data_IF_419781072624
#
_entry.id   IF_419781072624
#
_cell.length_a   1.000
_cell.length_b   1.000
_cell.length_c   1.000
_cell.angle_alpha   90.00
_cell.angle_beta   90.00
_cell.angle_gamma   90.00
#
_symmetry.space_group_name_H-M   'P 1'
#
loop_
_entity.id
_entity.type
_entity.pdbx_description
1 polymer ?
#
# COMPACT_ATOMS: atom_id res chain seq x y z
N UNK A 1 -22.54 2.08 -16.88
CA UNK A 1 -23.56 1.43 -15.52
C UNK A 1 -22.81 1.27 -14.23
N UNK A 2 -21.44 1.62 -14.01
CA UNK A 2 -20.84 1.45 -13.18
C UNK A 2 -20.73 2.81 -12.17
N UNK A 3 -21.53 3.96 -12.80
CA UNK A 3 -21.40 5.30 -12.11
C UNK A 3 -22.45 5.10 -11.08
N UNK A 4 -23.38 4.42 -11.56
CA UNK A 4 -24.70 4.15 -10.50
C UNK A 4 -23.99 3.99 -8.54
N UNK A 5 -22.88 3.27 -8.58
CA UNK A 5 -22.44 2.33 -7.43
C UNK A 5 -21.52 3.35 -6.41
N UNK A 6 -21.31 4.66 -7.06
CA UNK A 6 -20.54 5.03 -6.04
C UNK A 6 -20.97 6.65 -5.75
N UNK A 7 -21.99 6.34 -4.93
CA UNK A 7 -22.45 7.79 -4.57
C UNK A 7 -22.42 8.88 -4.08
N UNK A 8 -21.65 10.02 -3.80
CA UNK A 8 -21.29 10.87 -2.91
C UNK A 8 -21.04 10.41 -2.01
N UNK A 9 -22.49 10.02 -1.11
CA UNK A 9 -22.86 9.73 0.28
C UNK A 9 -21.62 8.34 0.69
N UNK A 10 -21.56 7.45 -0.51
CA UNK A 10 -20.19 6.12 -0.16
C UNK A 10 -18.78 7.13 0.31
N UNK A 11 -18.76 8.48 -0.45
CA UNK A 11 -17.00 8.70 -0.50
C UNK A 11 -17.10 9.63 1.03
N UNK A 12 -18.15 10.75 1.30
CA UNK A 12 -18.32 10.71 2.48
C UNK A 12 -18.71 10.44 3.69
N UNK A 13 -19.33 9.07 3.98
CA UNK A 13 -19.38 8.08 4.62
C UNK A 13 -17.85 7.06 4.30
N UNK A 14 -17.34 7.23 3.85
CA UNK A 14 -15.79 6.76 3.86
C UNK A 14 -15.12 7.51 4.50
N UNK A 15 -14.71 8.96 3.73
CA UNK A 15 -14.12 10.38 4.98
C UNK A 15 -14.67 10.41 6.25
N UNK A 16 -15.86 10.38 6.63
CA UNK A 16 -16.04 10.17 7.60
C UNK A 16 -15.41 9.02 9.19
N UNK A 17 -15.28 7.72 8.10
CA UNK A 17 -14.94 6.45 8.77
C UNK A 17 -13.18 6.94 8.94
N UNK A 18 -12.94 7.19 7.72
CA UNK A 18 -11.24 7.54 7.77
C UNK A 18 -10.79 8.00 9.33
N UNK A 19 -11.41 9.21 9.41
CA UNK A 19 -11.42 10.23 10.68
C UNK A 19 -11.47 9.09 11.86
N UNK A 20 -12.31 8.06 12.21
CA UNK A 20 -12.30 7.51 13.36
C UNK A 20 -10.81 6.83 13.98
N UNK A 21 -10.39 7.22 15.06
CA UNK A 21 -9.19 7.04 15.56
C UNK A 21 -8.83 5.03 16.03
N UNK A 22 -9.50 4.17 15.74
CA UNK A 22 -9.33 2.79 15.56
C UNK A 22 -8.60 2.62 14.53
N UNK A 23 -9.63 2.94 13.29
CA UNK A 23 -9.09 2.75 11.80
C UNK A 23 -7.23 3.19 11.54
N UNK A 24 -7.70 4.68 12.11
CA UNK A 24 -6.25 5.72 11.43
C UNK A 24 -4.90 4.60 12.59
N UNK A 25 -5.67 4.23 13.95
CA UNK A 25 -4.14 3.62 14.47
C UNK A 25 -4.11 2.14 14.23
N UNK A 26 -4.59 1.33 13.49
CA UNK A 26 -4.63 0.12 12.96
C UNK A 26 -3.39 0.28 11.48
N UNK A 27 -3.68 1.49 10.68
CA UNK A 27 -3.24 1.91 9.42
C UNK A 27 -2.03 2.50 9.61
N UNK A 28 -1.75 3.24 10.96
CA UNK A 28 -0.61 4.11 11.07
C UNK A 28 0.27 2.71 11.81
N UNK A 29 0.00 2.21 12.61
CA UNK A 29 0.57 0.82 13.11
C UNK A 29 1.94 -0.22 11.49
N UNK A 30 0.53 0.25 11.18
CA UNK A 30 1.17 -1.15 9.20
C UNK A 30 1.70 -0.23 9.04
N UNK A 31 1.59 1.25 8.27
CA UNK A 31 2.54 2.27 7.90
C UNK A 31 4.21 2.22 8.55
N UNK A 32 4.06 2.32 9.89
CA UNK A 32 5.10 2.62 10.93
C UNK A 32 5.99 1.42 10.52
N UNK A 33 5.24 0.24 10.48
CA UNK A 33 5.94 -0.96 10.75
C UNK A 33 6.38 -1.22 8.98
N UNK A 34 5.54 -0.58 8.03
CA UNK A 34 6.30 -0.71 6.73
C UNK A 34 7.58 -0.36 6.29
N UNK A 35 7.40 0.87 7.05
CA UNK A 35 8.46 2.13 7.05
C UNK A 35 9.42 1.17 8.08
N UNK A 36 9.83 1.09 9.12
CA UNK A 36 10.73 0.23 9.73
C UNK A 36 11.32 -1.09 9.25
N UNK A 37 10.62 -1.83 8.50
CA UNK A 37 10.97 -2.72 7.34
C UNK A 37 11.92 -2.17 6.62
N UNK A 38 11.49 -1.65 5.63
CA UNK A 38 11.88 -0.90 4.84
C UNK A 38 13.57 -0.05 5.23
N UNK A 39 13.15 0.19 5.91
CA UNK A 39 14.80 0.69 7.18
C UNK A 39 16.18 -0.17 7.09
N UNK A 40 14.83 -1.35 7.69
CA UNK A 40 15.91 -2.18 8.50
C UNK A 40 16.53 -2.99 7.02
N UNK A 41 15.92 -3.41 5.98
CA UNK A 41 16.46 -4.05 5.23
C UNK A 41 17.18 -2.83 3.88
N UNK A 42 16.68 -1.80 3.81
CA UNK A 42 17.44 -0.61 3.17
C UNK A 42 18.73 0.21 3.75
N UNK A 43 18.59 0.47 4.66
CA UNK A 43 19.55 1.67 5.25
C UNK A 43 20.90 1.05 5.38
N UNK A 44 21.28 -0.07 4.78
CA UNK A 44 22.88 -0.48 5.52
C UNK A 44 23.86 0.36 4.26
N UNK A 45 23.33 0.00 2.95
CA UNK A 45 24.66 0.07 1.70
C UNK A 45 24.78 -1.25 1.64
N UNK A 46 24.63 -1.29 0.30
CA UNK A 46 25.55 -3.21 -0.47
C UNK A 46 24.72 -4.29 -0.10
N UNK A 47 23.33 -4.02 0.61
CA UNK A 47 23.03 -5.47 0.89
C UNK A 47 22.77 -6.74 -0.32
N UNK A 48 23.59 -7.89 -0.49
CA UNK A 48 23.27 -9.07 -1.62
C UNK A 48 21.40 -8.67 -1.85
N UNK A 49 21.31 -8.89 -3.35
CA UNK A 49 20.62 -9.20 -3.95
C UNK A 49 19.08 -9.86 -3.37
N UNK A 50 19.67 -11.21 -2.43
CA UNK A 50 18.47 -11.75 -1.67
C UNK A 50 18.46 -11.20 -0.56
N UNK A 51 18.36 -10.51 0.22
CA UNK A 51 17.92 -9.80 2.00
C UNK A 51 17.82 -8.35 0.88
N UNK A 52 17.28 -7.80 0.11
CA UNK A 52 17.21 -6.98 -0.30
C UNK A 52 15.36 -7.20 -0.87
N UNK A 53 15.55 -8.93 -1.54
CA UNK A 53 13.98 -9.10 -1.92
C UNK A 53 13.55 -9.61 -0.86
N UNK A 54 14.38 -10.36 -0.04
CA UNK A 54 13.64 -10.67 1.24
C UNK A 54 12.98 -9.52 2.42
N UNK A 55 13.15 -8.79 2.45
CA UNK A 55 13.30 -7.04 2.63
C UNK A 55 11.39 -5.99 1.96
N UNK A 56 11.73 -6.44 0.99
CA UNK A 56 10.41 -6.52 -0.08
C UNK A 56 8.94 -7.21 0.23
N UNK A 57 9.77 -8.72 -0.11
CA UNK A 57 8.79 -9.65 0.65
C UNK A 57 8.18 -9.36 1.68
N UNK A 58 8.82 -9.14 2.80
CA UNK A 58 8.20 -8.80 4.10
C UNK A 58 7.42 -7.75 4.15
N UNK A 59 8.13 -6.69 3.69
CA UNK A 59 7.11 -5.10 3.94
C UNK A 59 6.04 -5.62 3.02
N UNK A 60 5.79 -6.48 1.99
CA UNK A 60 4.62 -6.84 1.05
C UNK A 60 3.57 -7.23 1.98
N UNK A 61 4.34 -8.84 2.87
CA UNK A 61 3.37 -9.79 4.14
C UNK A 61 2.87 -8.48 4.97
N UNK A 62 3.36 -7.37 5.53
CA UNK A 62 3.31 -6.30 6.17
C UNK A 62 2.03 -5.15 5.90
N UNK A 63 2.14 -4.73 4.89
CA UNK A 63 1.28 -3.86 4.56
C UNK A 63 -0.27 -4.80 3.97
N UNK A 64 0.08 -5.93 3.62
CA UNK A 64 -1.55 -7.28 3.56
C UNK A 64 -2.00 -7.35 4.68
N UNK A 65 -1.28 -7.49 5.95
CA UNK A 65 -1.67 -8.15 6.80
C UNK A 65 -2.24 -7.03 7.53
N UNK A 66 -1.94 -5.27 7.84
CA UNK A 66 -2.33 -4.38 7.72
C UNK A 66 -3.70 -4.29 7.65
N UNK A 67 -3.49 -3.99 5.97
CA UNK A 67 -4.55 -3.89 4.84
C UNK A 67 -5.68 -5.23 5.20
N UNK A 68 -5.47 -6.15 5.79
CA UNK A 68 -6.53 -7.29 5.68
C UNK A 68 -7.20 -7.21 7.26
N UNK A 69 -6.12 -6.39 8.38
CA UNK A 69 -6.86 -5.90 9.27
C UNK A 69 -7.98 -4.72 9.35
N UNK A 70 -7.12 -3.82 8.22
CA UNK A 70 -7.98 -2.74 8.26
C UNK A 70 -9.66 -2.80 7.56
N UNK A 71 -9.45 -3.85 6.32
CA UNK A 71 -10.75 -4.11 5.72
C UNK A 71 -11.54 -4.92 6.07
N UNK A 72 -10.99 -6.20 7.17
CA UNK A 72 -12.27 -6.33 8.24
C UNK A 72 -12.60 -5.61 9.08
N UNK A 73 -12.24 -4.20 9.82
CA UNK A 73 -13.15 -3.28 10.48
C UNK A 73 -14.04 -2.47 9.90
N UNK A 74 -13.63 -2.24 8.57
CA UNK A 74 -14.30 -1.75 7.68
C UNK A 74 -15.72 -2.21 7.46
N UNK A 75 -15.57 -3.91 6.87
CA UNK A 75 -16.43 -4.68 6.18
C UNK A 75 -17.39 -4.56 7.78
N UNK A 76 -16.93 -5.14 8.71
CA UNK A 76 -17.37 -4.82 10.12
C UNK A 76 -18.60 -4.07 10.53
N UNK A 77 -18.20 -2.23 9.89
CA UNK A 77 -18.97 -0.99 9.88
C UNK A 77 -19.76 -1.21 9.05
N UNK A 78 -19.44 -1.99 7.89
CA UNK A 78 -20.23 -1.34 6.63
C UNK A 78 -21.73 -2.57 6.85
N UNK A 79 -21.50 -3.48 8.16
CA UNK A 79 -22.58 -4.27 8.40
C UNK A 79 -23.66 -3.99 9.67
N UNK A 80 -22.93 -2.72 9.83
CA UNK A 80 -23.94 -2.33 11.39
C UNK A 80 -23.76 -2.10 12.73
N UNK A 81 -22.47 -3.40 12.16
CA UNK A 81 -21.65 -3.67 13.75
C UNK A 81 -20.71 -2.43 14.21
N UNK A 82 -20.74 -2.87 15.54
CA UNK A 82 -19.57 -1.50 16.03
C UNK A 82 -18.08 -1.92 15.52
N UNK A 83 -17.13 -1.00 15.30
CA UNK A 83 -15.84 -1.35 14.93
C UNK A 83 -15.04 -2.17 15.48
N UNK A 84 -14.35 -3.44 15.32
CA UNK A 84 -13.58 -4.14 16.36
C UNK A 84 -12.13 -3.41 16.81
N UNK A 85 -11.88 -3.13 17.90
CA UNK A 85 -10.63 -3.18 18.04
C UNK A 85 -9.19 -3.30 17.87
N UNK A 86 -8.26 -2.43 17.33
CA UNK A 86 -7.50 -3.23 16.44
C UNK A 86 -6.62 -4.55 16.77
N UNK A 87 -6.58 -4.55 18.10
CA UNK A 87 -6.40 -6.09 18.29
C UNK A 87 -6.64 -7.13 17.97
N UNK A 88 -8.54 -7.03 17.94
CA UNK A 88 -9.39 -7.95 17.63
C UNK A 88 -9.06 -8.53 15.79
N UNK A 89 -8.74 -6.97 15.07
CA UNK A 89 -7.98 -7.10 13.75
C UNK A 89 -7.25 -7.87 13.21
N UNK A 90 -6.00 -7.04 14.08
CA UNK A 90 -4.92 -7.97 14.03
C UNK A 90 -5.07 -9.76 14.28
N UNK A 91 -6.02 -9.92 15.37
CA UNK A 91 -6.15 -11.16 15.94
C UNK A 91 -6.69 -12.29 14.37
N UNK A 92 -7.47 -11.58 13.42
CA UNK A 92 -8.07 -11.67 12.04
C UNK A 92 -7.32 -11.71 11.51
N UNK A 93 -6.61 -11.05 10.77
CA UNK A 93 -5.56 -11.32 10.16
C UNK A 93 -4.21 -12.07 10.20
N UNK A 94 -4.01 -12.28 11.46
CA UNK A 94 -2.58 -13.63 11.76
C UNK A 94 -3.42 -14.62 11.65
N UNK A 95 -5.18 -15.11 11.84
CA UNK A 95 -5.69 -16.50 10.96
C UNK A 95 -5.47 -16.58 9.76
N UNK A 96 -5.14 -15.27 8.73
CA UNK A 96 -5.46 -14.97 7.71
C UNK A 96 -3.65 -15.52 6.96
N UNK A 97 -2.96 -15.66 8.01
CA UNK A 97 -1.67 -15.65 7.34
C UNK A 97 -0.99 -16.14 6.23
N UNK A 98 -1.37 -17.69 6.43
CA UNK A 98 -1.24 -18.61 5.10
C UNK A 98 -1.71 -17.66 3.53
N UNK A 99 -3.19 -17.21 3.83
CA UNK A 99 -3.06 -16.45 2.45
C UNK A 99 -2.51 -15.69 2.62
N UNK A 100 -2.25 -14.79 3.09
CA UNK A 100 -1.24 -13.51 3.28
C UNK A 100 -0.32 -13.42 2.66
N UNK A 101 0.56 -14.66 3.26
CA UNK A 101 2.02 -14.90 2.85
C UNK A 101 2.12 -15.84 1.35
N UNK A 102 1.25 -16.70 1.02
CA UNK A 102 1.06 -17.07 -0.09
C UNK A 102 1.39 -16.33 -0.94
N UNK A 103 0.50 -15.36 -1.09
CA UNK A 103 -0.25 -14.27 -2.72
C UNK A 103 0.59 -13.51 -2.92
N UNK A 104 2.07 -12.82 -2.11
CA UNK A 104 3.45 -12.40 -2.12
C UNK A 104 3.96 -13.07 -2.97
N UNK A 105 4.29 -14.42 -2.70
CA UNK A 105 5.46 -15.69 -3.39
C UNK A 105 4.76 -15.67 -4.72
N UNK A 106 3.34 -15.82 -5.24
CA UNK A 106 2.95 -16.05 -6.02
C UNK A 106 2.85 -14.73 -7.12
N UNK A 107 2.77 -13.28 -6.77
CA UNK A 107 3.12 -12.45 -7.27
C UNK A 107 4.89 -12.12 -7.76
N UNK A 108 5.74 -12.54 -6.64
CA UNK A 108 6.93 -12.66 -6.92
C UNK A 108 7.79 -13.61 -7.80
N UNK A 109 6.99 -15.32 -7.77
CA UNK A 109 7.20 -16.06 -8.85
C UNK A 109 6.79 -15.18 -10.25
N UNK A 110 5.62 -14.65 -10.35
CA UNK A 110 5.04 -14.36 -11.58
C UNK A 110 6.05 -13.17 -11.98
N UNK A 111 6.50 -12.13 -11.01
CA UNK A 111 7.34 -11.16 -11.65
C UNK A 111 8.84 -11.71 -11.67
N UNK A 112 9.14 -12.91 -11.11
CA UNK A 112 10.81 -13.74 -11.69
C UNK A 112 10.80 -14.17 -12.97
N UNK A 113 9.13 -14.84 -13.52
CA UNK A 113 8.77 -15.23 -14.73
C UNK A 113 8.95 -14.03 -15.68
N UNK A 114 8.51 -12.85 -15.33
CA UNK A 114 8.53 -11.59 -15.85
C UNK A 114 9.90 -11.62 -16.42
N UNK A 115 11.19 -11.17 -15.42
CA UNK A 115 12.13 -10.84 -15.03
C UNK A 115 13.16 -12.01 -16.10
N UNK A 116 12.52 -13.60 -15.90
CA UNK A 116 12.99 -14.42 -16.86
C UNK A 116 12.99 -14.09 -18.07
N UNK A 117 11.74 -13.68 -18.95
CA UNK A 117 11.53 -13.62 -20.09
C UNK A 117 12.02 -12.33 -20.39
N UNK A 118 12.18 -11.46 -19.61
CA UNK A 118 13.14 -9.93 -20.32
C UNK A 118 14.25 -10.23 -20.45
N UNK A 119 14.85 -10.86 -19.63
CA UNK A 119 16.40 -11.50 -20.07
C UNK A 119 16.54 -12.61 -21.32
N UNK A 120 15.74 -13.32 -21.26
CA UNK A 120 15.98 -14.10 -22.19
C UNK A 120 15.65 -13.33 -23.53
N UNK A 121 14.80 -12.12 -24.03
CA UNK A 121 14.42 -11.04 -25.02
C UNK A 121 15.58 -10.21 -25.04
N UNK A 122 16.21 -10.03 -24.24
CA UNK A 122 17.64 -9.04 -24.05
C UNK A 122 18.86 -9.97 -24.76
N UNK A 123 18.71 -11.23 -24.08
CA UNK A 123 19.66 -12.16 -24.96
C UNK A 123 19.37 -12.37 -26.69
N UNK A 124 18.31 -12.46 -26.34
CA UNK A 124 17.89 -12.82 -28.04
C UNK A 124 18.21 -11.62 -28.90
N UNK A 125 18.21 -10.25 -28.57
CA UNK A 125 18.71 -9.32 -28.82
C UNK A 125 19.98 -8.65 -29.08
N UNK A 126 20.73 -9.39 -28.50
CA UNK A 126 22.57 -9.90 -28.40
C UNK A 126 22.75 -9.98 -29.84
N UNK A 127 21.57 -10.61 -30.81
CA UNK A 127 21.59 -11.06 -32.14
C UNK A 127 22.55 -10.05 -33.36
N UNK A 128 23.81 -10.87 -33.66
CA UNK A 128 24.14 -9.30 -34.56
C UNK A 128 23.55 -8.55 -36.04
N UNK A 129 23.37 -7.95 -36.13
CA UNK A 129 22.74 -7.12 -36.96
C UNK A 129 21.32 -6.79 -37.22
N UNK A 130 20.72 -7.05 -35.61
CA UNK A 130 19.13 -6.59 -35.74
C UNK A 130 19.05 -6.03 -33.75
N UNK A 131 19.79 -6.21 -33.11
CA UNK A 131 19.57 -5.62 -31.91
C UNK A 131 19.29 -4.41 -31.80
N UNK A 132 19.51 -3.45 -32.21
CA UNK A 132 18.92 -2.28 -32.21
C UNK A 132 17.50 -1.83 -32.31
N UNK A 133 17.47 -2.50 -33.27
CA UNK A 133 15.88 -2.36 -33.19
C UNK A 133 14.61 -3.06 -32.88
N UNK A 134 15.42 -4.63 -32.56
CA UNK A 134 14.72 -5.14 -31.44
C UNK A 134 15.10 -4.56 -29.75
N UNK A 135 15.85 -3.71 -29.37
CA UNK A 135 16.37 -3.04 -28.00
C UNK A 135 15.03 -1.66 -27.97
N UNK A 136 15.36 -0.96 -29.07
CA UNK A 136 14.21 -0.07 -29.13
C UNK A 136 12.73 -0.91 -28.78
N UNK A 137 12.69 -1.53 -30.27
CA UNK A 137 10.86 -2.27 -30.42
C UNK A 137 10.69 -2.78 -28.73
N UNK A 138 11.50 -3.38 -27.82
CA UNK A 138 11.08 -4.32 -27.05
C UNK A 138 11.02 -3.57 -25.95
N UNK A 139 12.23 -2.78 -25.45
CA UNK A 139 12.43 -1.58 -24.31
C UNK A 139 11.52 -1.11 -23.61
N UNK A 140 10.60 -0.48 -24.88
CA UNK A 140 9.46 0.20 -24.62
C UNK A 140 8.26 -0.41 -23.80
N UNK A 141 7.46 -1.75 -24.74
CA UNK A 141 7.05 -2.32 -24.28
C UNK A 141 7.10 -3.28 -22.90
N UNK A 142 8.47 -3.69 -22.40
CA UNK A 142 9.30 -3.29 -21.39
C UNK A 142 8.79 -2.27 -20.24
N UNK A 143 9.73 -1.68 -20.57
CA UNK A 143 8.95 -0.46 -19.69
C UNK A 143 7.37 -0.14 -19.04
N UNK A 144 6.67 -0.30 -20.15
CA UNK A 144 5.23 -0.42 -19.84
C UNK A 144 4.51 -1.74 -19.27
N UNK A 145 5.33 -2.57 -19.81
CA UNK A 145 4.85 -4.12 -19.06
C UNK A 145 5.38 -4.00 -17.36
N UNK A 146 6.22 -3.46 -16.91
CA UNK A 146 7.10 -2.85 -15.51
C UNK A 146 5.99 -1.92 -14.62
N UNK A 147 5.48 -1.16 -15.43
CA UNK A 147 4.71 -0.10 -15.06
C UNK A 147 3.08 -0.78 -14.89
N UNK A 148 2.81 -1.80 -15.50
CA UNK A 148 1.84 -2.48 -15.50
C UNK A 148 1.63 -3.63 -13.84
N UNK A 149 2.81 -4.17 -14.43
CA UNK A 149 2.81 -5.44 -13.19
C UNK A 149 3.42 -4.23 -11.97
N UNK A 150 4.17 -3.26 -11.76
CA UNK A 150 3.92 -2.58 -10.60
C UNK A 150 2.04 -1.74 -10.27
N UNK A 151 1.73 -1.70 -11.25
CA UNK A 151 0.24 -1.04 -11.02
C UNK A 151 -0.98 -2.28 -11.05
N UNK A 152 -0.41 -3.84 -11.27
CA UNK A 152 -0.74 -5.07 -11.26
C UNK A 152 -0.76 -5.40 -9.38
N UNK A 153 0.86 -5.13 -9.23
CA UNK A 153 1.19 -5.07 -7.69
C UNK A 153 0.30 -4.77 -6.46
N UNK A 154 -0.13 -3.09 -7.01
CA UNK A 154 -0.78 -2.15 -6.18
C UNK A 154 -2.66 -2.24 -6.43
N UNK A 155 -2.75 -2.96 -7.52
CA UNK A 155 -4.25 -3.54 -7.13
C UNK A 155 -4.37 -4.81 -6.91
N UNK A 156 -3.36 -5.47 -6.95
CA UNK A 156 -3.16 -7.01 -6.14
C UNK A 156 -3.33 -6.56 -4.71
N UNK A 157 -2.70 -5.77 -4.18
CA UNK A 157 -2.98 -5.25 -2.44
C UNK A 157 -4.10 -4.83 -1.56
N UNK A 158 -5.18 -4.42 -2.03
CA UNK A 158 -6.15 -3.75 -2.00
C UNK A 158 -7.09 -4.48 -2.31
N UNK A 159 -7.43 -5.44 -3.70
CA UNK A 159 -8.64 -5.80 -3.97
C UNK A 159 -8.20 -7.25 -2.86
N UNK A 160 -6.82 -7.95 -2.98
CA UNK A 160 -6.48 -9.01 -2.05
C UNK A 160 -7.23 -8.88 -0.78
N UNK A 161 -6.50 -7.82 -0.23
CA UNK A 161 -7.05 -7.49 1.32
C UNK A 161 -8.47 -7.31 1.57
N UNK A 162 -9.43 -6.16 1.01
CA UNK A 162 -10.91 -6.62 0.88
C UNK A 162 -11.33 -7.81 0.57
N UNK A 163 -10.99 -8.69 -0.57
CA UNK A 163 -11.18 -10.45 -0.15
C UNK A 163 -11.12 -11.28 0.49
N UNK A 164 -9.83 -11.29 0.89
CA UNK A 164 -9.34 -11.87 2.34
C UNK A 164 -10.14 -11.76 3.40
N UNK A 165 -10.36 -9.88 3.83
CA UNK A 165 -11.53 -9.52 4.82
C UNK A 165 -12.83 -10.18 4.87
N UNK A 166 -13.06 -10.25 2.81
CA UNK A 166 -14.66 -10.96 3.45
C UNK A 166 -15.00 -12.58 2.89
N UNK A 167 -13.79 -13.10 2.07
CA UNK A 167 -14.20 -15.02 1.82
C UNK A 167 -13.31 -15.60 2.89
N UNK A 168 -13.92 -16.84 3.23
CA UNK A 168 -13.19 -17.80 3.89
C UNK A 168 -11.67 -18.46 3.95
N UNK A 169 -11.37 -18.86 4.66
CA UNK A 169 -9.81 -19.06 5.09
C UNK A 169 -9.00 -20.07 4.15
N UNK A 170 -9.63 -20.10 2.60
CA UNK A 170 -9.14 -20.85 1.70
C UNK A 170 -8.23 -20.04 0.62
N UNK A 171 -6.58 -20.14 0.74
CA UNK A 171 -6.08 -19.33 -0.10
C UNK A 171 -6.26 -19.76 -1.72
N UNK A 172 -6.72 -20.75 -2.50
CA UNK A 172 -7.01 -21.82 -3.75
C UNK A 172 -8.32 -20.69 -3.97
N UNK A 173 -9.18 -20.34 -2.91
CA UNK A 173 -10.26 -20.19 -3.26
C UNK A 173 -10.43 -18.05 -3.71
N UNK A 174 -9.62 -18.03 -2.65
CA UNK A 174 -9.22 -16.31 -2.61
C UNK A 174 -8.49 -16.30 -4.07
N UNK A 175 -7.50 -16.91 -4.39
CA UNK A 175 -6.83 -16.83 -5.74
C UNK A 175 -7.83 -17.05 -7.14
N UNK A 176 -8.49 -18.25 -6.95
CA UNK A 176 -9.37 -18.65 -8.36
C UNK A 176 -10.79 -17.05 -8.69
N UNK A 177 -11.17 -16.63 -7.26
CA UNK A 177 -12.21 -15.74 -7.03
C UNK A 177 -11.68 -14.27 -7.86
N UNK A 178 -10.72 -14.02 -7.26
CA UNK A 178 -9.50 -12.88 -7.44
C UNK A 178 -9.03 -12.91 -8.92
N UNK A 179 -9.08 -13.61 -9.55
CA UNK A 179 -8.65 -14.39 -11.11
C UNK A 179 -9.68 -14.12 -11.78
N UNK A 180 -10.65 -14.50 -11.49
CA UNK A 180 -12.27 -14.37 -11.94
C UNK A 180 -12.54 -12.90 -11.89
N UNK A 181 -12.29 -12.10 -11.09
CA UNK A 181 -12.63 -10.35 -10.95
C UNK A 181 -11.76 -10.15 -11.84
N UNK A 182 -10.73 -10.43 -11.83
CA UNK A 182 -9.66 -9.25 -12.59
C UNK A 182 -9.94 -9.89 -14.12
N UNK A 183 -9.85 -11.07 -14.75
CA UNK A 183 -9.98 -11.43 -15.98
C UNK A 183 -12.03 -10.60 -16.17
N UNK A 184 -12.71 -10.40 -15.48
CA UNK A 184 -13.81 -9.98 -16.19
C UNK A 184 -14.11 -8.43 -15.53
N UNK A 185 -13.36 -7.77 -15.02
CA UNK A 185 -13.58 -6.57 -14.86
C UNK A 185 -12.52 -5.77 -14.47
N UNK A 186 -11.11 -6.11 -14.95
CA UNK A 186 -9.83 -5.69 -14.81
C UNK A 186 -9.73 -4.72 -14.35
N UNK A 187 -10.44 -3.58 -15.92
CA UNK A 187 -10.74 -2.00 -16.38
C UNK A 187 -11.35 -1.17 -15.15
N UNK A 188 -12.32 -1.53 -14.69
CA UNK A 188 -12.92 -1.12 -13.64
C UNK A 188 -12.16 -1.05 -12.29
N UNK A 189 -11.67 -2.44 -11.78
CA UNK A 189 -10.76 -1.97 -10.57
C UNK A 189 -9.46 -1.31 -11.05
N UNK A 190 -8.63 -1.02 -12.11
CA UNK A 190 -7.95 -0.50 -12.38
C UNK A 190 -8.00 1.13 -12.02
N UNK A 191 -8.89 1.67 -12.65
CA UNK A 191 -9.52 3.10 -12.45
C UNK A 191 -9.33 3.19 -11.01
N UNK A 192 -10.18 2.41 -10.22
CA UNK A 192 -10.46 2.72 -8.96
C UNK A 192 -9.68 2.71 -8.38
N UNK A 193 -8.48 1.93 -8.17
CA UNK A 193 -7.37 1.62 -7.29
C UNK A 193 -6.30 2.33 -7.45
N UNK A 194 -6.21 2.71 -9.18
CA UNK A 194 -5.17 4.07 -9.79
C UNK A 194 -5.56 5.26 -9.30
N UNK A 195 -7.23 5.70 -9.58
CA UNK A 195 -7.47 6.68 -9.07
C UNK A 195 -7.79 6.95 -7.81
N UNK A 196 -8.01 6.05 -7.28
CA UNK A 196 -7.43 6.16 -5.71
C UNK A 196 -6.27 6.42 -4.72
N UNK A 197 -5.09 5.80 -5.88
CA UNK A 197 -3.75 6.15 -5.16
C UNK A 197 -3.03 7.75 -6.38
N UNK A 198 -3.70 8.03 -6.68
CA UNK A 198 -3.45 9.11 -7.40
C UNK A 198 -3.81 10.59 -6.69
N UNK A 199 -5.32 10.43 -6.40
CA UNK A 199 -6.45 11.17 -5.31
C UNK A 199 -5.65 11.04 -3.84
N UNK A 200 -4.82 9.65 -3.15
CA UNK A 200 -4.45 8.98 -2.20
C UNK A 200 -3.09 10.32 -2.01
N UNK A 201 -1.81 10.17 -3.23
CA UNK A 201 -0.93 10.77 -3.27
C UNK A 201 -0.97 12.45 -3.39
N UNK A 202 -1.92 12.48 -4.05
CA UNK A 202 -2.51 14.44 -4.20
C UNK A 202 -2.60 14.66 -2.82
N UNK A 203 -3.72 14.10 -1.72
CA UNK A 203 -4.20 14.29 -0.61
C UNK A 203 -3.08 14.72 0.30
N UNK A 204 -2.15 13.53 0.27
CA UNK A 204 -1.00 13.51 0.51
C UNK A 204 0.13 14.25 0.43
N UNK A 205 0.22 14.60 -0.81
CA UNK A 205 1.37 16.15 -1.02
C UNK A 205 0.29 17.18 -0.40
N UNK A 206 -0.74 17.61 -0.50
CA UNK A 206 -1.57 18.36 -0.46
C UNK A 206 -1.61 18.82 1.32
N UNK A 207 -1.42 17.59 2.12
CA UNK A 207 -1.76 17.76 3.64
C UNK A 207 0.38 17.99 4.11
N UNK A 208 0.92 17.12 3.36
CA UNK A 208 2.40 17.07 3.79
C UNK A 208 3.00 18.67 3.59
N UNK A 209 2.38 18.97 2.34
CA UNK A 209 3.38 20.14 1.89
C UNK A 209 3.19 21.75 2.88
N UNK A 210 1.74 22.31 3.61
CA UNK A 210 1.96 22.75 4.79
C UNK A 210 3.07 22.74 5.89
N UNK A 211 3.27 21.17 6.08
CA UNK A 211 3.48 20.46 7.45
C UNK A 211 5.31 20.81 7.06
N UNK A 212 5.62 20.77 5.69
CA UNK A 212 6.82 20.75 5.52
C UNK A 212 7.40 22.46 4.82
N UNK A 213 6.33 23.13 4.76
CA UNK A 213 6.29 24.59 4.29
C UNK A 213 6.65 24.77 5.76
N UNK A 214 5.84 24.72 6.98
CA UNK A 214 5.63 25.08 8.20
C UNK A 214 7.16 24.70 8.85
N UNK A 215 7.38 23.44 8.64
CA UNK A 215 8.67 22.65 9.16
C UNK A 215 10.35 23.64 8.94
N UNK A 216 10.34 23.65 7.38
CA UNK A 216 11.17 24.94 7.14
C UNK A 216 11.05 26.34 7.28
N UNK A 217 9.91 26.97 7.30
CA UNK A 217 9.65 28.04 8.06
C UNK A 217 9.96 28.53 9.26
N UNK A 218 9.74 26.88 10.40
CA UNK A 218 10.17 27.05 11.64
C UNK A 218 11.90 26.74 11.77
N UNK A 219 12.53 26.29 10.72
CA UNK A 219 14.26 25.80 10.69
C UNK A 219 14.61 27.22 10.42
N UNK A 220 13.75 28.53 9.29
CA UNK A 220 14.62 29.38 9.09
C UNK A 220 14.41 30.43 10.15
N UNK A 221 12.82 30.59 10.92
CA UNK A 221 13.18 31.52 11.75
C UNK A 221 13.99 31.21 12.87
N UNK A 222 13.93 29.65 13.33
CA UNK A 222 15.47 29.68 14.43
C UNK A 222 16.55 29.86 14.06
N UNK A 223 17.18 29.97 12.69
CA UNK A 223 18.65 29.86 12.48
C UNK A 223 18.57 31.50 12.53
N UNK A 224 17.18 32.33 12.16
CA UNK A 224 17.51 33.63 12.83
C UNK A 224 17.77 34.07 14.09
N UNK A 225 17.00 33.63 15.04
CA UNK A 225 16.67 33.45 16.35
C UNK A 225 17.40 32.95 17.74
N UNK A 226 18.23 31.65 17.06
CA UNK A 226 19.28 31.12 18.07
C UNK A 226 20.49 30.87 17.58
N UNK A 227 21.11 31.45 18.36
CA UNK A 227 22.95 31.23 17.44
C UNK A 227 23.44 29.93 18.25
N UNK A 228 23.14 29.09 18.98
CA UNK A 228 23.51 27.71 19.21
C UNK A 228 23.02 26.97 19.32
N UNK A 229 21.95 26.43 19.60
CA UNK A 229 21.18 25.32 20.35
C UNK A 229 20.79 24.26 19.45
N UNK A 230 20.25 24.59 18.26
CA UNK A 230 19.43 23.47 17.23
C UNK A 230 20.53 22.44 16.32
N UNK A 231 22.05 22.91 16.05
CA UNK A 231 23.23 22.44 15.53
C UNK A 231 23.16 21.14 16.24
N UNK A 232 23.08 21.04 17.56
CA UNK A 232 23.41 19.69 18.60
C UNK A 232 22.54 19.19 18.41
N UNK A 233 21.06 19.30 18.07
CA UNK A 233 19.87 18.22 18.35
C UNK A 233 20.01 17.18 16.35
N UNK A 234 20.49 18.39 15.71
CA UNK A 234 20.33 18.40 14.16
C UNK A 234 21.91 17.48 13.80
N UNK A 235 22.84 17.40 14.37
CA UNK A 235 23.55 16.75 14.07
C UNK A 235 24.17 16.15 16.29
N UNK A 236 23.41 14.81 16.37
CA UNK A 236 23.67 14.43 17.52
C UNK A 236 25.20 14.47 18.35
N UNK A 237 25.53 15.08 19.09
CA UNK A 237 26.31 15.32 20.18
C UNK A 237 26.49 15.21 21.51
N UNK A 238 26.63 14.28 22.06
CA UNK A 238 25.98 13.81 23.11
C UNK A 238 24.48 13.10 23.10
N UNK A 239 25.03 12.33 24.51
CA UNK A 239 23.69 11.37 24.52
C UNK A 239 22.44 12.21 24.84
N UNK A 240 21.91 13.29 25.46
CA UNK A 240 20.87 14.10 25.89
C UNK A 240 19.95 14.64 24.13
N UNK A 241 20.97 15.07 23.64
CA UNK A 241 20.86 15.92 22.38
C UNK A 241 20.25 14.59 21.36
N UNK A 242 20.92 13.60 21.11
CA UNK A 242 20.82 11.99 20.44
C UNK A 242 19.44 11.53 20.90
N UNK A 243 19.03 11.70 22.37
CA UNK A 243 17.61 11.27 22.42
C UNK A 243 16.57 12.12 22.01
N UNK A 244 17.04 13.38 22.35
CA UNK A 244 15.58 14.49 21.91
C UNK A 244 15.57 14.09 19.93
N UNK A 245 16.65 14.44 19.69
CA UNK A 245 16.13 13.99 17.49
C UNK A 245 15.63 12.60 17.45
N UNK A 246 16.24 11.50 18.33
CA UNK A 246 15.64 10.35 18.17
C UNK A 246 13.69 10.47 18.04
N UNK A 247 13.56 10.72 19.17
CA UNK A 247 12.25 11.47 20.04
C UNK A 247 11.31 12.45 18.75
N UNK A 248 11.94 13.15 18.34
CA UNK A 248 11.76 13.80 17.05
C UNK A 248 11.03 13.40 16.19
N UNK A 249 12.52 12.48 15.89
CA UNK A 249 12.20 12.11 14.18
C UNK A 249 11.12 10.47 14.38
N UNK A 250 10.31 9.85 15.72
CA UNK A 250 9.48 9.04 15.94
C UNK A 250 8.58 9.96 15.98
N UNK A 251 8.15 10.63 16.63
CA UNK A 251 7.07 11.94 16.72
C UNK A 251 6.66 12.37 15.18
N UNK A 252 7.30 12.99 14.58
CA UNK A 252 7.33 13.30 13.29
C UNK A 252 6.90 11.92 12.32
N UNK A 253 7.53 10.68 12.29
CA UNK A 253 7.04 9.69 11.58
C UNK A 253 5.47 9.41 11.62
N UNK A 254 5.69 9.11 13.41
CA UNK A 254 3.62 8.92 13.09
C UNK A 254 2.86 9.34 12.97
N UNK A 255 3.39 11.05 12.71
CA UNK A 255 2.56 12.08 12.19
C UNK A 255 2.06 11.95 10.91
N UNK A 256 3.29 11.47 10.38
CA UNK A 256 3.06 11.49 8.99
C UNK A 256 2.54 10.14 8.27
N UNK A 257 2.53 9.03 9.41
CA UNK A 257 1.63 7.76 9.32
C UNK A 257 0.36 7.93 9.41
N UNK A 258 0.03 8.82 10.22
CA UNK A 258 -1.42 9.13 10.63
C UNK A 258 -2.21 9.83 9.44
N UNK A 259 -1.50 11.29 9.35
CA UNK A 259 -1.95 11.64 7.78
C UNK A 259 -1.83 10.82 6.48
N UNK A 260 -0.86 9.84 6.46
CA UNK A 260 -0.91 8.81 4.79
C UNK A 260 -1.87 8.35 5.10
N UNK A 261 -2.45 7.64 6.79
CA UNK A 261 -3.41 6.69 6.78
C UNK A 261 -4.90 7.07 6.12
N UNK A 262 -5.34 8.24 6.52
CA UNK A 262 -6.55 8.61 5.65
C UNK A 262 -7.31 8.27 4.53
N UNK A 263 -6.08 8.44 3.60
CA UNK A 263 -6.44 7.94 2.14
C UNK A 263 -6.57 6.67 2.13
N UNK A 264 -5.50 5.70 2.28
CA UNK A 264 -5.36 4.34 2.22
C UNK A 264 -7.02 4.05 3.33
N UNK A 265 -7.37 4.62 4.24
CA UNK A 265 -8.78 3.86 4.77
C UNK A 265 -9.24 4.17 3.58
N UNK A 266 -9.77 5.40 3.12
CA UNK A 266 -10.59 5.16 2.22
C UNK A 266 -10.94 4.66 0.94
N UNK A 267 -9.75 3.88 0.05
CA UNK A 267 -9.47 3.46 -0.73
C UNK A 267 -9.66 2.30 -0.32
N UNK A 268 -9.06 1.05 0.70
CA UNK A 268 -9.96 -0.09 1.09
C UNK A 268 -11.46 -0.08 1.73
N UNK A 269 -11.66 1.10 2.17
CA UNK A 269 -13.38 1.49 2.16
C UNK A 269 -14.14 0.99 0.80
N UNK A 270 -13.75 1.97 -0.16
CA UNK A 270 -13.85 1.75 -1.70
C UNK A 270 -14.37 0.63 -2.31
N UNK A 271 -13.22 0.13 -2.05
CA UNK A 271 -12.71 -1.36 -2.44
C UNK A 271 -13.61 -2.29 -1.78
N UNK A 272 -13.90 -2.02 -0.19
CA UNK A 272 -14.57 -3.18 0.38
C UNK A 272 -16.04 -3.18 -0.20
N UNK A 273 -16.54 -1.97 -0.35
CA UNK A 273 -17.66 -1.59 -0.93
C UNK A 273 -18.33 -1.93 -2.04
N UNK A 274 -17.43 -2.29 -3.48
CA UNK A 274 -17.54 -2.59 -4.45
C UNK A 274 -17.71 -3.98 -4.40
N UNK A 275 -16.24 -5.04 -3.66
CA UNK A 275 -16.79 -6.24 -3.60
C UNK A 275 -17.91 -6.92 -2.84
N UNK A 276 -18.76 -5.98 -1.88
CA UNK A 276 -19.58 -6.36 -1.86
C UNK A 276 -20.68 -6.10 -2.64
N UNK A 277 -20.94 -5.09 -3.45
CA UNK A 277 -21.83 -4.60 -3.82
C UNK A 277 -22.13 -5.49 -5.39
N UNK A 278 -20.55 -6.14 -5.54
CA UNK A 278 -20.45 -7.45 -6.59
C UNK A 278 -21.46 -8.75 -6.04
N UNK A 279 -20.84 -8.83 -5.11
CA UNK A 279 -20.87 -10.18 -4.42
C UNK A 279 -22.49 -10.62 -4.27
N UNK A 280 -22.79 -9.37 -4.19
CA UNK A 280 -24.62 -9.17 -3.79
C UNK A 280 -25.87 -9.27 -5.75
N UNK A 281 -24.88 -8.86 -6.53
CA UNK A 281 -25.30 -9.41 -8.09
C UNK A 281 -25.20 -10.40 -8.44
N UNK A 282 -23.91 -11.13 -8.01
CA UNK A 282 -23.97 -13.19 -8.09
C UNK A 282 -25.00 -13.50 -7.52
N UNK A 283 -25.61 -13.36 -6.51
CA UNK A 283 -26.89 -13.73 -5.41
C UNK A 283 -28.11 -13.91 -6.19
N UNK A 284 -28.52 -12.61 -6.91
CA UNK A 284 -29.96 -12.17 -7.58
C UNK A 284 -30.20 -12.36 -8.90
N UNK A 285 -29.29 -13.08 -9.72
CA UNK A 285 -29.79 -14.39 -10.80
C UNK A 285 -30.38 -14.69 -10.81
N UNK A 286 -31.11 -15.36 -9.45
CA UNK A 286 -31.98 -16.49 -9.44
C UNK A 286 -33.53 -16.15 -8.61
N UNK A 287 -33.52 -14.57 -8.70
CA UNK A 287 -35.11 -14.34 -8.07
C UNK A 287 -36.12 -13.57 -9.30
#
# INVERSE_FOLDING_TARGET
MASGYVNYDLITAAARDAMRPRLIATMALTLTGAVMLAGLFNAGGHHALPVQLLGVILNLCWLLFGLTALAHQIHTIMCGDSPPTTRMALRFARRRLRSIVMLPLWALALLLLAVAAELFLLWLANLPGIGLVWLAALAIPLLLLNTLLLLAIVLGLFNLAARVAISGDNADQVRRKLWALARQRWSELLIYNVGGLLVTLIAAALILAPLWAGWRLTLRLMETAATTPWHLLLHPSGFWSGMAYMLGLILCGLLVAAVASIPAIVITHVTVAIHRALDRLQEAPHA
#
